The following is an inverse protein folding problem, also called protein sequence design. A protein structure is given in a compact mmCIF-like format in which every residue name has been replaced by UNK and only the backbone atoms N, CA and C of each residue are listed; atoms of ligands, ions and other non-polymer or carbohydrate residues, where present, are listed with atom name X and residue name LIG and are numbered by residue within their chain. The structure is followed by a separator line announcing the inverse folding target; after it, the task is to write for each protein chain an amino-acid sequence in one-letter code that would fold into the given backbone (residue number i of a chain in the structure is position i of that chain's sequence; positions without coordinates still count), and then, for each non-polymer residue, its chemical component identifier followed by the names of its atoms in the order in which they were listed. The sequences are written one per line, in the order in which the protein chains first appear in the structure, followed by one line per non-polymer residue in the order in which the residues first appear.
data_IF_102557872444
#
_entry.id   IF_102557872444
#
_cell.length_a   1.000
_cell.length_b   1.000
_cell.length_c   1.000
_cell.angle_alpha   90.00
_cell.angle_beta   90.00
_cell.angle_gamma   90.00
#
_symmetry.space_group_name_H-M   'P 1'
#
loop_
_entity.id
_entity.type
_entity.pdbx_description
1 polymer ?
#
# COMPACT_ATOMS: atom_id res chain seq x y z
N UNK A 1 0.47 15.13 6.46
CA UNK A 1 -0.17 13.03 6.55
C UNK A 1 -1.65 13.19 6.07
N UNK A 2 -2.08 12.91 4.87
CA UNK A 2 -3.53 12.44 4.57
C UNK A 2 -4.07 12.03 6.18
N UNK A 3 -5.55 11.62 6.13
CA UNK A 3 -6.18 10.51 7.50
C UNK A 3 -6.75 9.83 5.43
N UNK A 4 -7.29 8.60 6.40
CA UNK A 4 -7.92 7.29 4.93
C UNK A 4 -9.61 8.08 5.05
N UNK A 5 -10.19 8.87 6.07
CA UNK A 5 -11.43 9.32 5.64
C UNK A 5 -11.35 10.42 4.32
N UNK A 6 -10.09 10.83 4.21
CA UNK A 6 -10.02 11.70 2.88
C UNK A 6 -9.76 11.16 1.54
N UNK A 7 -9.62 9.84 1.46
CA UNK A 7 -9.24 8.81 0.73
C UNK A 7 -10.40 8.87 0.03
N UNK A 8 -10.00 8.39 -1.23
CA UNK A 8 -11.49 7.78 -2.27
C UNK A 8 -11.43 6.35 -2.66
N UNK A 9 -11.81 6.15 -1.56
CA UNK A 9 -12.00 4.74 -1.60
C UNK A 9 -13.25 3.72 -1.62
N UNK A 10 -13.71 3.05 -2.29
CA UNK A 10 -14.95 2.31 -1.95
C UNK A 10 -14.82 1.60 -0.42
N UNK A 11 -16.40 1.23 0.16
CA UNK A 11 -16.05 0.42 1.19
C UNK A 11 -15.58 -1.03 1.31
N UNK A 12 -15.59 -1.44 0.03
CA UNK A 12 -14.78 -2.67 -0.32
C UNK A 12 -13.25 -2.62 -0.56
N UNK A 13 -13.12 -1.46 -1.17
CA UNK A 13 -11.35 -1.48 -1.22
C UNK A 13 -10.95 -0.88 -0.13
N UNK A 14 -11.31 -0.26 0.77
CA UNK A 14 -11.46 0.08 2.20
C UNK A 14 -11.12 -1.00 3.40
N UNK A 15 -12.28 -1.86 2.58
CA UNK A 15 -12.02 -3.04 3.89
C UNK A 15 -10.88 -4.19 3.76
N UNK A 16 -11.06 -4.36 2.40
CA UNK A 16 -9.65 -4.94 2.27
C UNK A 16 -8.33 -4.31 2.08
N UNK A 17 -8.01 -3.06 2.27
CA UNK A 17 -6.84 -2.28 2.92
C UNK A 17 -6.25 -2.28 4.10
N UNK A 18 -8.06 -2.24 5.19
CA UNK A 18 -7.17 -2.42 6.19
C UNK A 18 -6.75 -3.84 7.05
N UNK A 19 -8.04 -5.07 6.51
CA UNK A 19 -7.56 -6.24 6.54
C UNK A 19 -5.98 -6.56 6.05
N UNK A 20 -5.58 -5.92 4.76
CA UNK A 20 -4.12 -6.10 4.37
C UNK A 20 -3.13 -5.70 5.36
N UNK A 21 -3.42 -4.34 5.52
CA UNK A 21 -2.82 -3.63 6.67
C UNK A 21 -2.20 -4.64 7.56
N UNK A 22 -2.93 -5.33 8.64
CA UNK A 22 -3.14 -5.53 9.93
C UNK A 22 -2.86 -7.29 9.26
N UNK A 23 -3.00 -7.54 8.08
CA UNK A 23 -2.13 -9.04 8.08
C UNK A 23 -0.50 -9.06 7.73
N UNK A 24 -0.57 -7.88 7.32
CA UNK A 24 1.18 -7.93 6.80
C UNK A 24 1.76 -7.09 8.07
N UNK A 25 1.11 -6.58 9.37
CA UNK A 25 1.83 -6.06 10.92
C UNK A 25 2.06 -7.57 11.23
N UNK A 26 0.53 -8.53 11.10
CA UNK A 26 1.01 -9.64 12.26
C UNK A 26 1.76 -10.70 11.26
N UNK A 27 1.70 -10.65 10.36
CA UNK A 27 2.98 -11.54 9.49
C UNK A 27 4.27 -11.59 9.63
N UNK A 28 4.33 -9.92 9.64
CA UNK A 28 6.16 -9.31 8.60
C UNK A 28 6.72 -8.91 10.24
N UNK A 29 5.80 -8.08 11.07
CA UNK A 29 5.71 -7.73 12.56
C UNK A 29 7.31 -6.66 12.46
N UNK A 30 8.38 -6.86 12.99
CA UNK A 30 9.75 -5.96 12.82
C UNK A 30 10.11 -5.98 11.59
N UNK A 31 9.60 -6.74 10.52
CA UNK A 31 9.91 -7.14 8.92
C UNK A 31 9.26 -5.88 8.41
N UNK A 32 8.42 -5.17 8.64
CA UNK A 32 7.59 -4.27 7.91
C UNK A 32 7.96 -3.02 8.93
N UNK A 33 8.39 -2.37 7.83
CA UNK A 33 9.11 -0.70 8.05
C UNK A 33 7.99 0.27 8.21
N UNK A 34 6.78 0.26 7.05
CA UNK A 34 5.87 0.87 6.66
C UNK A 34 4.86 0.47 5.89
N UNK A 35 3.73 0.85 5.87
CA UNK A 35 2.68 1.06 4.53
C UNK A 35 1.92 2.30 4.36
N UNK A 36 2.03 2.17 3.09
CA UNK A 36 1.26 3.67 2.85
C UNK A 36 0.96 3.56 1.36
N UNK A 37 -0.69 4.38 1.69
CA UNK A 37 -1.41 4.70 0.64
C UNK A 37 -1.35 5.73 0.11
N UNK A 38 -0.73 5.64 -1.50
CA UNK A 38 -0.67 7.24 -2.66
C UNK A 38 -1.05 7.20 -3.25
N UNK A 39 -0.87 7.96 -4.26
CA UNK A 39 -1.77 7.82 -5.53
C UNK A 39 -2.94 8.89 -5.40
N UNK A 40 -3.43 8.63 -6.78
CA UNK A 40 -5.04 9.39 -6.65
C UNK A 40 -6.08 9.23 -5.76
N UNK A 41 -6.36 8.05 -5.55
CA UNK A 41 -7.02 7.25 -4.02
C UNK A 41 -6.85 8.04 -3.07
N UNK A 42 -5.34 8.36 -1.97
CA UNK A 42 -4.74 9.10 -1.52
C UNK A 42 -5.10 10.28 -1.56
N UNK A 43 -5.02 11.32 -2.50
CA UNK A 43 -5.64 12.41 -2.88
C UNK A 43 -6.69 12.60 -2.77
N UNK A 44 -7.54 11.70 -2.40
CA UNK A 44 -9.11 11.84 -2.74
C UNK A 44 -10.02 12.52 -4.17
N UNK A 45 -8.77 12.19 -4.89
CA UNK A 45 -9.05 12.70 -6.74
C UNK A 45 -10.55 11.55 -7.20
N UNK A 46 -11.26 12.32 -7.57
CA UNK A 46 -12.37 11.58 -8.95
C UNK A 46 -11.88 10.39 -9.35
N UNK A 47 -12.63 9.69 -9.18
CA UNK A 47 -12.39 7.80 -9.24
C UNK A 47 -12.28 7.67 -10.61
N UNK A 48 -11.87 7.37 -11.26
CA UNK A 48 -12.27 6.61 -13.23
C UNK A 48 -12.01 5.09 -12.95
N UNK A 49 -12.48 5.04 -14.28
CA UNK A 49 -12.35 3.34 -14.27
C UNK A 49 -10.93 2.33 -14.53
N UNK A 50 -9.75 4.00 -14.57
CA UNK A 50 -8.00 3.49 -14.52
C UNK A 50 -7.43 3.74 -13.36
N UNK A 51 -8.29 3.82 -12.13
CA UNK A 51 -8.11 4.29 -10.56
C UNK A 51 -7.53 3.42 -10.03
N UNK A 52 -6.37 2.68 -10.50
CA UNK A 52 -5.80 1.31 -8.83
C UNK A 52 -6.12 2.05 -7.93
N UNK A 53 -5.99 1.08 -7.02
CA UNK A 53 -5.30 1.61 -5.20
C UNK A 53 -3.77 1.38 -4.79
N UNK A 54 -2.79 2.76 -5.64
CA UNK A 54 -1.79 2.39 -5.21
C UNK A 54 -1.21 2.62 -3.71
N UNK A 55 -0.18 1.36 -3.29
CA UNK A 55 -0.05 1.02 -1.92
C UNK A 55 1.31 0.35 -1.80
N UNK A 56 2.22 1.34 -1.10
CA UNK A 56 3.92 1.12 -0.92
C UNK A 56 3.71 0.06 0.19
N UNK A 57 4.52 -0.56 0.07
CA UNK A 57 4.73 -1.84 1.48
C UNK A 57 6.44 -1.08 1.68
N UNK A 58 6.98 -0.96 2.74
CA UNK A 58 8.12 -1.08 2.90
C UNK A 58 8.77 -2.05 3.93
N UNK A 59 9.33 -2.99 3.73
CA UNK A 59 10.03 -4.03 4.03
C UNK A 59 11.41 -4.60 4.02
N UNK A 60 11.68 -5.31 5.01
CA UNK A 60 13.36 -5.83 5.02
C UNK A 60 13.44 -6.89 3.88
N UNK A 61 12.77 -7.50 3.57
CA UNK A 61 12.86 -8.41 2.46
C UNK A 61 11.59 -7.51 1.15
N UNK A 62 12.54 -7.26 0.68
CA UNK A 62 12.02 -6.75 -1.03
C UNK A 62 12.51 -7.56 -1.95
N UNK A 63 13.02 -9.05 -1.82
CA UNK A 63 13.37 -9.59 -2.77
C UNK A 63 11.97 -10.24 -3.59
N UNK A 64 12.21 -10.87 -4.62
CA UNK A 64 11.06 -11.72 -5.58
C UNK A 64 10.25 -12.26 -4.56
N UNK A 65 10.74 -12.97 -3.23
CA UNK A 65 10.46 -14.23 -2.48
C UNK A 65 9.41 -13.54 -1.61
N UNK A 66 10.13 -12.02 -1.13
CA UNK A 66 9.58 -11.13 0.05
C UNK A 66 8.22 -10.67 -0.81
N UNK A 67 8.42 -10.20 -1.75
CA UNK A 67 6.88 -9.43 -2.77
C UNK A 67 6.01 -10.64 -2.78
N UNK A 68 6.58 -11.60 -3.54
CA UNK A 68 5.34 -12.60 -3.60
C UNK A 68 4.76 -12.87 -2.38
N UNK A 69 5.31 -12.76 -1.11
CA UNK A 69 4.63 -13.24 -0.06
C UNK A 69 3.60 -12.27 0.56
N UNK A 70 3.85 -11.06 0.13
CA UNK A 70 3.36 -9.87 0.54
C UNK A 70 1.69 -9.87 -0.87
N UNK A 71 2.24 -9.76 -1.80
CA UNK A 71 1.09 -9.95 -2.85
C UNK A 71 -0.18 -11.26 -2.61
N UNK A 72 0.46 -12.12 -2.07
CA UNK A 72 -0.29 -13.64 -1.58
C UNK A 72 -1.26 -13.07 -0.40
N UNK A 73 -0.78 -12.28 1.24
CA UNK A 73 -1.20 -11.91 1.51
C UNK A 73 -2.50 -11.12 1.19
N UNK A 74 -2.23 -10.16 0.01
CA UNK A 74 -3.54 -9.59 0.04
C UNK A 74 -4.67 -9.96 -1.34
N UNK A 75 -4.13 -11.21 -1.65
CA UNK A 75 -5.10 -12.12 -2.11
C UNK A 75 -5.72 -13.42 -1.31
N UNK A 76 -4.94 -13.35 -0.16
CA UNK A 76 -5.54 -14.49 0.94
C UNK A 76 -6.61 -13.42 1.65
N UNK A 77 -6.35 -12.42 2.21
CA UNK A 77 -7.33 -11.41 2.35
C UNK A 77 -8.57 -10.79 1.73
N UNK A 78 -8.24 -10.60 0.76
CA UNK A 78 -9.60 -9.99 -0.24
C UNK A 78 -10.31 -12.16 -0.49
N UNK A 79 -9.52 -13.21 -0.65
CA UNK A 79 -10.93 -14.02 -0.99
C UNK A 79 -11.41 -14.24 0.83
N UNK A 80 -10.95 -14.00 1.93
CA UNK A 80 -10.81 -14.07 3.43
C UNK A 80 -12.60 -13.35 3.38
N UNK A 81 -12.66 -12.39 3.26
CA UNK A 81 -13.66 -10.73 3.25
C UNK A 81 -14.10 -11.39 1.88
N UNK A 82 -14.55 -12.01 1.08
CA UNK A 82 -15.69 -12.49 -0.33
C UNK A 82 -15.37 -11.67 -1.11
N UNK A 83 -14.40 -10.73 -1.44
CA UNK A 83 -13.96 -9.61 -2.10
C UNK A 83 -12.44 -9.79 -3.16
N UNK A 84 -12.40 -11.31 -3.51
CA UNK A 84 -11.23 -11.29 -4.24
C UNK A 84 -11.46 -11.04 -5.40
N UNK A 85 -12.23 -10.56 -6.28
CA UNK A 85 -12.30 -9.34 -7.62
C UNK A 85 -11.25 -7.87 -7.27
N UNK A 86 -11.68 -7.26 -6.05
CA UNK A 86 -10.79 -5.87 -5.40
C UNK A 86 -9.72 -6.34 -5.12
N UNK A 87 -9.18 -7.40 -5.06
CA UNK A 87 -7.49 -7.53 -4.92
C UNK A 87 -7.00 -6.67 -6.37
N UNK A 88 -7.70 -7.07 -7.51
CA UNK A 88 -7.33 -6.61 -9.06
C UNK A 88 -7.21 -5.59 -8.76
N UNK A 89 -8.28 -4.35 -7.87
CA UNK A 89 -7.57 -2.68 -8.32
C UNK A 89 -6.52 -2.55 -7.40
N UNK A 90 -5.50 -3.53 -6.79
CA UNK A 90 -4.73 -2.91 -5.58
C UNK A 90 -3.07 -2.48 -6.61
N UNK A 91 -2.50 -1.88 -7.12
CA UNK A 91 -0.86 -2.08 -7.71
C UNK A 91 0.07 -1.68 -6.29
N UNK A 92 0.63 -2.95 -5.60
CA UNK A 92 1.26 -2.92 -4.75
C UNK A 92 2.60 -2.47 -5.51
N UNK A 93 3.22 -2.21 -4.84
CA UNK A 93 4.96 -1.79 -4.84
C UNK A 93 5.81 -2.38 -3.25
N UNK A 94 6.05 -3.28 -3.48
CA UNK A 94 7.25 -3.64 -2.17
C UNK A 94 8.95 -3.09 -2.56
N UNK A 95 9.28 -2.60 -1.96
CA UNK A 95 10.48 -2.33 -1.75
C UNK A 95 11.32 -2.02 0.05
N UNK A 96 12.51 -1.68 0.00
CA UNK A 96 13.17 -1.87 1.60
C UNK A 96 13.47 -0.47 2.01
N UNK A 97 13.97 0.06 2.54
CA UNK A 97 14.29 1.52 3.27
C UNK A 97 14.96 2.03 2.51
N UNK A 98 16.43 1.33 1.92
CA UNK A 98 17.55 1.90 1.23
C UNK A 98 17.08 2.55 -0.20
N UNK A 99 15.86 1.97 -0.81
CA UNK A 99 15.20 2.36 -2.03
C UNK A 99 14.63 3.61 -2.00
N UNK A 100 14.15 3.89 -1.05
CA UNK A 100 13.37 5.02 -0.63
C UNK A 100 14.65 6.06 -0.51
N UNK A 101 15.29 6.25 0.35
CA UNK A 101 16.75 6.87 0.45
C UNK A 101 17.15 7.15 -0.56
N UNK A 102 17.39 5.89 -1.45
CA UNK A 102 18.53 6.17 -2.84
C UNK A 102 17.15 7.35 -3.65
N UNK A 103 16.17 6.95 -3.90
CA UNK A 103 15.21 8.13 -4.74
C UNK A 103 15.05 9.42 -4.09
N UNK A 104 14.92 9.38 -3.00
CA UNK A 104 15.01 10.94 -2.10
C UNK A 104 16.47 11.42 -2.49
N UNK A 105 17.19 10.96 -2.38
CA UNK A 105 19.09 11.11 -2.75
C UNK A 105 18.94 11.97 -4.05
N UNK A 106 17.97 11.07 -5.13
CA UNK A 106 18.18 11.65 -6.44
C UNK A 106 16.95 12.73 -6.72
N UNK A 107 16.09 13.34 -5.84
CA UNK A 107 14.92 13.87 -5.64
C UNK A 107 14.25 13.51 -6.84
N UNK A 108 13.32 12.08 -6.85
CA UNK A 108 12.95 11.58 -7.53
C UNK A 108 11.34 12.03 -7.68
N UNK A 109 10.76 12.38 -8.59
CA UNK A 109 9.39 13.10 -8.32
C UNK A 109 8.16 12.14 -7.63
N UNK A 110 8.42 10.99 -8.37
CA UNK A 110 7.60 9.83 -8.04
C UNK A 110 7.91 9.69 -6.01
N UNK A 111 8.81 9.65 -5.52
CA UNK A 111 8.83 9.53 -4.22
C UNK A 111 8.77 11.09 -3.46
N UNK A 112 9.08 12.34 -4.13
CA UNK A 112 8.49 13.46 -4.29
C UNK A 112 6.70 14.05 -3.73
N UNK A 113 6.03 12.92 -4.65
CA UNK A 113 4.54 13.25 -4.55
C UNK A 113 4.18 12.04 -3.40
N UNK A 114 5.25 10.90 -3.13
CA UNK A 114 4.87 9.77 -2.24
C UNK A 114 4.89 10.71 -0.43
N UNK A 115 5.83 11.31 -0.65
CA UNK A 115 6.41 11.64 0.38
C UNK A 115 5.22 13.27 0.83
N UNK A 116 5.07 13.58 0.07
CA UNK A 116 3.94 14.77 0.15
C UNK A 116 2.44 14.36 0.72
N UNK A 117 1.96 13.60 -0.30
CA UNK A 117 0.60 13.01 -0.09
C UNK A 117 0.45 11.64 0.29
N UNK A 118 1.11 11.01 0.44
CA UNK A 118 0.50 9.60 1.57
C UNK A 118 0.23 9.71 2.24
N UNK A 119 -1.12 8.85 2.82
CA UNK A 119 -1.85 8.32 4.13
C UNK A 119 -0.82 7.26 4.59
N UNK A 120 0.07 7.54 5.97
CA UNK A 120 0.46 6.36 6.40
C UNK A 120 -0.21 5.66 7.12
N UNK A 121 -0.14 3.96 6.98
CA UNK A 121 -1.19 3.14 7.37
C UNK A 121 -0.54 2.28 8.40
N UNK A 122 0.48 2.42 8.75
CA UNK A 122 1.47 2.22 9.61
C UNK A 122 0.70 1.92 10.64
N UNK A 123 0.47 0.41 11.74
CA UNK A 123 0.03 0.82 13.03
C UNK A 123 0.75 1.65 14.02
N UNK A 124 0.76 2.23 15.16
CA UNK A 124 1.53 3.14 16.14
C UNK A 124 1.77 1.67 17.09
#
# INVERSE_FOLDING_TARGET
MGSLDQATLSADERTVLERFVDTLHLRLGDELDAVWLFGSRARGERVTALSDVDVLVIAKDATWSGSTRIHEALHDVAHEVALSKVAWAFSVHVHDSSWIDQRRAIESFFVAEVDRDHIDLTPA
#
